data_IF_057434631184
#
_entry.id   IF_057434631184
#
_cell.length_a   1.000
_cell.length_b   1.000
_cell.length_c   1.000
_cell.angle_alpha   90.00
_cell.angle_beta   90.00
_cell.angle_gamma   90.00
#
_symmetry.space_group_name_H-M   'P 1'
#
loop_
_entity.id
_entity.type
_entity.pdbx_description
1 polymer ?
#
# COMPACT_ATOMS: atom_id res chain seq x y z
N UNK A 1 10.99 0.86 -23.41
CA UNK A 1 10.41 1.58 -21.85
C UNK A 1 11.56 1.70 -20.91
N UNK A 2 12.08 1.73 -19.59
CA UNK A 2 13.84 2.30 -19.36
C UNK A 2 12.91 1.54 -17.63
N UNK A 3 13.90 0.82 -17.18
CA UNK A 3 13.36 0.71 -15.81
C UNK A 3 13.66 1.58 -14.82
N UNK A 4 12.70 1.37 -13.68
CA UNK A 4 13.20 2.62 -12.35
C UNK A 4 14.35 2.51 -11.82
N UNK A 5 15.37 3.17 -11.85
CA UNK A 5 16.38 3.22 -10.68
C UNK A 5 16.13 3.48 -9.44
N UNK A 6 16.46 2.59 -8.39
CA UNK A 6 15.91 2.85 -7.10
C UNK A 6 17.34 3.10 -6.17
N UNK A 7 17.33 4.17 -5.58
CA UNK A 7 18.05 4.59 -4.74
C UNK A 7 17.96 3.66 -3.45
N UNK A 8 18.82 4.08 -2.00
CA UNK A 8 18.29 4.18 -1.00
C UNK A 8 18.66 5.78 -0.21
N UNK A 9 18.29 5.90 0.65
CA UNK A 9 18.41 6.92 1.58
C UNK A 9 19.82 7.42 1.80
N UNK A 10 20.59 6.07 1.65
CA UNK A 10 22.19 5.82 2.40
C UNK A 10 22.91 6.35 1.28
N UNK A 11 22.59 6.25 0.38
CA UNK A 11 23.32 6.41 -1.29
C UNK A 11 23.14 7.86 -1.51
N UNK A 12 22.28 8.50 -1.58
CA UNK A 12 21.68 9.56 -1.57
C UNK A 12 22.67 10.33 -0.32
N UNK A 13 22.16 9.96 0.80
CA UNK A 13 23.42 10.64 1.63
C UNK A 13 24.60 10.72 2.35
N UNK A 14 25.56 9.60 0.96
CA UNK A 14 26.60 9.32 0.97
C UNK A 14 27.15 10.71 1.16
N UNK A 15 28.79 10.29 0.87
CA UNK A 15 29.97 11.54 0.23
C UNK A 15 30.44 11.75 -1.20
N UNK A 16 29.57 10.74 -1.85
CA UNK A 16 29.78 10.42 -3.16
C UNK A 16 27.94 10.42 -3.88
N UNK A 17 27.29 11.18 -3.77
CA UNK A 17 26.01 11.23 -4.17
C UNK A 17 25.61 10.83 -5.32
N UNK A 18 24.50 9.89 -6.07
CA UNK A 18 24.45 9.71 -7.14
C UNK A 18 23.44 10.98 -7.67
N UNK A 19 23.65 11.28 -8.62
CA UNK A 19 23.70 12.81 -9.59
C UNK A 19 22.34 12.39 -10.42
N UNK A 20 21.06 12.47 -9.55
CA UNK A 20 19.39 12.63 -9.83
C UNK A 20 19.26 13.44 -11.06
N UNK A 21 20.46 14.73 -11.32
CA UNK A 21 19.73 15.34 -12.24
C UNK A 21 19.59 14.78 -13.52
N UNK A 22 20.34 13.53 -13.99
CA UNK A 22 20.47 12.95 -15.39
C UNK A 22 18.50 12.50 -15.41
N UNK A 23 17.70 12.41 -14.14
CA UNK A 23 16.64 11.40 -14.41
C UNK A 23 15.61 13.00 -15.32
N UNK A 24 14.72 12.27 -15.73
CA UNK A 24 13.38 13.07 -16.26
C UNK A 24 12.64 13.64 -15.19
N UNK A 25 12.39 12.34 -14.47
CA UNK A 25 11.55 11.99 -13.07
C UNK A 25 12.01 11.79 -12.13
N UNK A 26 12.27 12.26 -10.78
CA UNK A 26 13.12 12.45 -9.51
C UNK A 26 11.67 12.32 -8.68
N UNK A 27 11.39 10.74 -7.78
CA UNK A 27 10.52 10.32 -6.84
C UNK A 27 11.28 10.09 -5.67
N UNK A 28 10.25 10.62 -4.78
CA UNK A 28 10.37 10.42 -2.93
C UNK A 28 9.50 9.37 -3.20
N UNK A 29 9.81 8.26 -2.82
CA UNK A 29 8.68 6.95 -2.09
C UNK A 29 8.68 5.89 -0.89
N UNK A 30 7.80 6.02 -0.53
CA UNK A 30 7.35 5.71 0.76
C UNK A 30 6.50 5.01 1.11
N UNK A 31 6.44 3.51 1.83
CA UNK A 31 5.51 2.70 1.87
C UNK A 31 5.65 1.77 2.20
N UNK A 32 4.94 0.62 2.32
CA UNK A 32 5.18 -1.04 3.26
C UNK A 32 6.22 -1.66 2.14
N UNK A 33 5.45 -3.30 2.56
CA UNK A 33 6.25 -4.69 1.82
C UNK A 33 5.89 -4.32 0.53
N UNK A 34 5.31 -3.42 0.14
CA UNK A 34 5.25 -4.00 -1.91
C UNK A 34 6.22 -2.89 -2.62
N UNK A 35 6.83 -2.03 -1.79
CA UNK A 35 7.78 -1.05 -2.13
C UNK A 35 9.42 -1.84 -1.67
N UNK A 36 9.35 -2.99 -0.66
CA UNK A 36 10.81 -3.16 -0.41
C UNK A 36 10.79 -4.59 -0.46
N UNK A 37 9.93 -5.51 0.16
CA UNK A 37 10.33 -7.40 0.52
C UNK A 37 9.01 -8.27 0.33
N UNK A 38 9.35 -8.70 -0.58
CA UNK A 38 7.66 -9.25 -1.16
C UNK A 38 8.16 -10.84 -0.09
N UNK A 39 9.54 -11.39 -0.08
CA UNK A 39 9.78 -12.36 0.79
C UNK A 39 11.33 -12.39 1.08
N UNK A 40 11.44 -13.05 1.82
CA UNK A 40 13.15 -13.06 2.32
C UNK A 40 14.07 -14.08 1.68
N UNK A 41 13.09 -15.66 0.72
CA UNK A 41 13.90 -15.90 -0.24
C UNK A 41 14.49 -14.98 -1.18
N UNK A 42 15.62 -14.49 -1.71
CA UNK A 42 16.10 -13.71 -2.91
C UNK A 42 16.14 -14.05 -4.07
N UNK A 43 15.76 -15.08 -4.41
CA UNK A 43 15.64 -15.52 -5.88
C UNK A 43 13.89 -15.48 -5.96
N UNK A 44 13.15 -15.00 -5.49
CA UNK A 44 11.57 -14.91 -5.67
C UNK A 44 11.11 -12.99 -5.13
N UNK A 45 12.29 -12.65 -4.66
CA UNK A 45 11.85 -11.53 -4.47
C UNK A 45 11.85 -10.60 -5.33
N UNK A 46 10.66 -9.57 -5.29
CA UNK A 46 10.52 -8.87 -6.28
C UNK A 46 9.17 -7.44 -5.46
N UNK A 47 9.40 -6.61 -5.97
CA UNK A 47 8.62 -5.22 -5.34
C UNK A 47 7.88 -4.28 -6.67
N UNK A 48 7.18 -3.52 -6.22
CA UNK A 48 6.25 -2.60 -7.39
C UNK A 48 7.24 -1.99 -8.09
N UNK A 49 8.36 -0.92 -7.42
CA UNK A 49 9.17 -0.18 -8.01
C UNK A 49 10.07 -1.02 -9.20
N UNK A 50 10.42 -2.45 -8.69
CA UNK A 50 11.60 -2.53 -9.28
C UNK A 50 10.96 -2.98 -10.92
N UNK A 51 9.26 -3.06 -10.97
CA UNK A 51 8.96 -3.71 -12.06
C UNK A 51 8.64 -2.45 -12.79
N UNK A 52 8.63 -1.60 -12.03
CA UNK A 52 8.06 -0.07 -12.99
C UNK A 52 9.12 -0.11 -13.88
N UNK A 53 8.24 0.61 -15.34
CA UNK A 53 9.47 0.91 -16.29
C UNK A 53 8.57 2.24 -16.82
N UNK A 54 9.09 3.26 -17.37
CA UNK A 54 9.31 4.35 -17.67
C UNK A 54 9.65 4.67 -19.22
N UNK A 55 8.74 5.39 -19.92
CA UNK A 55 9.55 6.00 -21.51
C UNK A 55 10.61 6.80 -21.20
N UNK A 56 10.67 7.75 -20.32
CA UNK A 56 11.67 8.39 -20.08
C UNK A 56 12.86 7.67 -19.00
N UNK A 57 13.93 8.52 -18.49
CA UNK A 57 15.04 7.87 -17.67
C UNK A 57 14.34 8.18 -16.13
N UNK A 58 13.73 8.07 -15.48
CA UNK A 58 13.29 7.76 -14.08
C UNK A 58 13.91 7.41 -12.81
N UNK A 59 14.38 8.06 -11.43
CA UNK A 59 14.34 7.65 -10.42
C UNK A 59 13.98 7.65 -9.30
N UNK A 60 13.79 6.80 -8.25
CA UNK A 60 13.36 7.68 -6.96
C UNK A 60 14.28 7.04 -5.68
N UNK A 61 14.21 7.40 -4.91
CA UNK A 61 14.79 7.32 -3.63
C UNK A 61 13.38 6.61 -2.60
N UNK A 62 13.67 5.56 -2.36
CA UNK A 62 12.98 4.18 -1.81
C UNK A 62 13.03 4.50 -0.35
N UNK A 63 11.99 5.03 0.56
CA UNK A 63 12.42 5.30 2.25
C UNK A 63 11.44 4.46 2.71
N UNK A 64 10.41 3.61 1.98
CA UNK A 64 9.78 2.01 2.41
C UNK A 64 10.15 1.34 3.26
N UNK A 65 9.60 1.01 4.26
CA UNK A 65 9.93 -0.07 5.48
C UNK A 65 8.91 -1.17 5.50
N UNK A 66 9.03 -2.08 5.64
CA UNK A 66 8.33 -3.52 5.55
C UNK A 66 7.23 -3.22 7.10
N UNK A 67 5.84 -3.57 6.73
CA UNK A 67 4.88 -3.41 7.49
C UNK A 67 4.74 -2.04 8.49
N UNK A 68 4.89 -1.04 7.45
CA UNK A 68 4.69 0.77 8.18
C UNK A 68 3.03 0.73 7.44
N UNK A 69 2.49 1.46 8.36
CA UNK A 69 1.15 2.20 8.48
C UNK A 69 1.53 3.86 7.80
N UNK A 70 0.43 4.19 7.32
CA UNK A 70 0.23 5.69 6.98
C UNK A 70 0.54 6.46 7.93
N UNK A 71 0.14 6.18 8.93
CA UNK A 71 0.24 7.17 10.23
C UNK A 71 2.06 7.22 10.56
N UNK A 72 2.64 5.81 10.83
CA UNK A 72 3.82 5.76 10.66
C UNK A 72 4.77 6.13 9.69
N UNK A 73 4.41 6.41 8.06
CA UNK A 73 5.31 7.04 7.33
C UNK A 73 5.74 8.20 7.92
N UNK A 74 4.46 9.04 7.87
CA UNK A 74 4.13 10.62 8.26
C UNK A 74 5.32 10.94 9.80
N UNK A 75 5.75 10.32 10.79
CA UNK A 75 5.79 10.60 11.92
C UNK A 75 7.64 10.47 12.04
N UNK A 76 7.97 11.64 12.44
CA UNK A 76 8.81 11.73 12.40
C UNK A 76 10.29 10.78 13.70
N UNK A 77 9.43 10.45 14.34
CA UNK A 77 10.35 9.41 15.36
C UNK A 77 10.17 7.91 14.51
N UNK A 78 9.38 7.74 13.88
CA UNK A 78 8.69 6.30 13.26
C UNK A 78 9.89 5.97 11.55
N UNK A 79 9.88 7.42 10.58
CA UNK A 79 10.52 7.47 9.83
C UNK A 79 10.94 8.68 9.21
N UNK A 80 12.24 9.20 10.51
CA UNK A 80 13.04 10.26 10.02
C UNK A 80 13.80 10.71 8.78
N UNK A 81 13.88 9.84 7.84
CA UNK A 81 14.74 9.80 6.71
C UNK A 81 13.78 10.37 5.45
N UNK A 82 12.39 9.92 5.34
CA UNK A 82 11.30 10.32 4.19
C UNK A 82 10.75 11.71 4.35
N UNK A 83 10.94 12.41 5.99
CA UNK A 83 10.49 13.47 6.46
C UNK A 83 11.61 14.53 6.12
N UNK A 84 12.63 13.70 6.31
CA UNK A 84 13.96 14.93 6.17
C UNK A 84 14.37 15.02 5.13
N UNK A 85 14.02 13.81 4.06
CA UNK A 85 14.59 14.18 2.08
C UNK A 85 13.19 15.08 1.97
N UNK A 86 12.07 15.07 2.17
CA UNK A 86 10.58 15.57 1.45
C UNK A 86 10.89 16.99 2.30
N UNK A 87 11.56 17.48 3.77
CA UNK A 87 11.14 18.99 4.14
C UNK A 87 12.25 19.05 4.89
N UNK A 88 12.76 18.47 5.33
CA UNK A 88 14.40 18.64 6.56
C UNK A 88 15.36 19.36 5.64
N UNK A 89 16.75 19.06 6.36
CA UNK A 89 18.01 19.96 5.95
C UNK A 89 18.25 19.19 4.65
N UNK A 90 17.75 18.06 4.24
CA UNK A 90 18.19 16.75 3.17
C UNK A 90 17.15 17.28 1.85
N UNK A 91 16.36 18.03 2.18
CA UNK A 91 15.21 18.25 1.20
C UNK A 91 15.62 18.26 -0.42
N UNK A 92 14.84 17.58 -1.09
CA UNK A 92 15.48 17.73 -2.45
C UNK A 92 14.13 18.13 -2.98
N UNK A 93 13.79 18.39 -4.27
CA UNK A 93 13.03 19.02 -5.30
C UNK A 93 12.44 17.46 -6.02
N UNK A 94 11.53 16.76 -5.78
CA UNK A 94 10.76 15.61 -6.35
C UNK A 94 9.72 16.23 -6.96
N UNK A 95 9.61 15.44 -8.43
CA UNK A 95 8.91 15.71 -9.25
C UNK A 95 7.31 15.14 -8.96
N UNK A 96 7.46 13.82 -8.19
CA UNK A 96 6.18 13.21 -7.29
C UNK A 96 6.71 12.58 -6.59
N UNK A 97 5.67 12.09 -5.40
CA UNK A 97 5.71 11.07 -4.57
C UNK A 97 4.71 9.86 -4.88
N UNK A 98 5.87 8.50 -4.71
CA UNK A 98 5.23 7.59 -4.93
C UNK A 98 5.19 6.59 -3.33
N UNK A 99 3.66 6.18 -3.61
CA UNK A 99 3.17 6.08 -2.01
C UNK A 99 2.45 4.47 -2.04
N UNK A 100 2.87 3.73 -1.20
CA UNK A 100 2.53 1.94 -1.29
C UNK A 100 1.66 2.36 0.51
N UNK A 101 0.59 2.10 0.42
CA UNK A 101 -0.08 2.66 2.17
C UNK A 101 -1.61 2.48 1.97
N UNK A 102 -2.04 2.43 3.15
CA UNK A 102 -3.70 1.60 3.80
C UNK A 102 -3.71 -0.14 3.60
N UNK A 103 -2.65 -0.92 3.48
CA UNK A 103 -2.64 -2.36 3.06
C UNK A 103 -2.68 -2.32 4.53
N UNK A 104 -1.08 -2.55 4.91
CA UNK A 104 -1.36 -2.54 6.56
C UNK A 104 -2.24 -2.31 7.40
N UNK A 105 -2.15 -0.59 7.18
CA UNK A 105 -3.55 0.03 8.36
C UNK A 105 -4.70 -0.68 8.07
N UNK A 106 -5.13 -1.55 7.21
CA UNK A 106 -6.31 -2.23 7.23
C UNK A 106 -6.31 -4.02 7.76
N UNK A 107 -4.90 -4.09 7.89
CA UNK A 107 -4.76 -5.81 8.13
C UNK A 107 -4.44 -5.64 9.93
N UNK A 108 -3.89 -4.18 10.06
CA UNK A 108 -3.79 -3.69 11.62
C UNK A 108 -5.17 -3.90 12.17
N UNK A 109 -5.99 -3.14 11.58
CA UNK A 109 -7.33 -2.62 11.85
C UNK A 109 -8.41 -4.03 11.90
N UNK A 110 -7.56 -5.04 11.37
CA UNK A 110 -8.51 -6.54 11.15
C UNK A 110 -7.86 -7.49 12.76
N UNK A 111 -7.23 -6.80 12.74
CA UNK A 111 -6.08 -7.65 14.38
C UNK A 111 -7.43 -7.48 15.53
N UNK A 112 -7.94 -6.24 15.28
CA UNK A 112 -9.15 -5.81 16.50
C UNK A 112 -10.53 -6.88 17.20
N UNK A 113 -10.00 -8.06 17.84
CA UNK A 113 -10.99 -8.87 17.82
C UNK A 113 -11.62 -8.70 18.91
N UNK A 114 -12.80 -9.41 19.74
CA UNK A 114 -13.39 -9.70 20.99
C UNK A 114 -14.56 -8.77 21.32
N UNK A 115 -15.40 -9.44 22.14
CA UNK A 115 -16.35 -8.55 22.75
C UNK A 115 -15.99 -7.23 23.37
N UNK A 116 -14.75 -7.35 24.04
CA UNK A 116 -14.15 -5.94 24.61
C UNK A 116 -13.76 -4.81 23.85
N UNK A 117 -13.72 -4.64 22.80
CA UNK A 117 -13.23 -4.02 21.66
C UNK A 117 -14.65 -3.20 21.18
N UNK A 118 -14.90 -1.96 21.00
CA UNK A 118 -16.44 -0.96 20.85
C UNK A 118 -15.97 -1.35 19.06
N UNK A 119 -17.55 -1.63 18.75
CA UNK A 119 -17.45 -1.92 17.38
C UNK A 119 -17.28 -0.62 16.25
N UNK A 120 -16.56 0.82 16.81
CA UNK A 120 -15.97 1.91 16.60
C UNK A 120 -14.90 1.58 15.96
N UNK A 121 -13.92 0.78 16.80
CA UNK A 121 -12.53 -0.20 16.74
C UNK A 121 -12.09 -1.24 16.29
N UNK A 122 -13.24 -1.23 15.45
CA UNK A 122 -13.08 -3.11 14.61
C UNK A 122 -13.98 -2.72 13.46
N UNK A 123 -13.36 -3.63 12.38
CA UNK A 123 -13.90 -3.52 11.02
C UNK A 123 -14.21 -4.26 11.06
N UNK A 124 -14.74 -5.63 11.33
CA UNK A 124 -15.35 -7.10 11.44
C UNK A 124 -15.86 -6.85 12.72
N UNK A 125 -17.54 -7.65 12.74
CA UNK A 125 -18.36 -7.72 13.76
C UNK A 125 -18.16 -9.07 14.23
N UNK A 126 -18.20 -8.80 16.05
CA UNK A 126 -18.47 -10.13 16.74
C UNK A 126 -19.42 -11.81 16.06
N UNK A 127 -19.30 -12.55 16.57
CA UNK A 127 -20.06 -13.49 16.06
C UNK A 127 -21.76 -13.11 16.40
N UNK A 128 -21.77 -12.68 17.40
CA UNK A 128 -23.17 -12.56 17.66
C UNK A 128 -23.69 -10.93 17.33
N UNK A 129 -22.71 -10.50 16.93
CA UNK A 129 -23.34 -8.92 16.62
C UNK A 129 -23.55 -9.16 14.51
N UNK A 130 -23.30 -10.53 13.90
CA UNK A 130 -23.80 -10.51 12.51
C UNK A 130 -24.89 -10.53 12.03
N UNK A 131 -24.88 -9.73 10.63
CA UNK A 131 -25.89 -9.48 9.92
C UNK A 131 -27.13 -10.57 9.72
N UNK A 132 -27.76 -10.75 8.85
CA UNK A 132 -28.42 -11.46 7.97
C UNK A 132 -27.84 -11.94 6.99
N UNK A 133 -27.57 -13.69 7.03
CA UNK A 133 -27.41 -14.36 6.04
C UNK A 133 -27.11 -13.79 3.97
N UNK A 134 -28.14 -13.07 4.28
CA UNK A 134 -28.67 -12.17 2.79
C UNK A 134 -27.98 -11.33 2.02
N UNK A 135 -27.35 -11.25 3.32
CA UNK A 135 -25.97 -9.83 2.80
C UNK A 135 -25.21 -9.99 2.70
N UNK A 136 -24.91 -11.66 2.50
CA UNK A 136 -23.30 -12.48 1.90
C UNK A 136 -22.59 -12.01 3.04
N UNK A 137 -21.13 -11.45 2.58
CA UNK A 137 -19.99 -11.37 3.19
C UNK A 137 -20.69 -9.92 3.93
N UNK A 138 -21.10 -9.15 3.33
CA UNK A 138 -21.28 -7.84 3.94
C UNK A 138 -21.69 -7.62 5.80
N UNK A 139 -22.47 -8.61 5.92
CA UNK A 139 -23.07 -9.10 7.22
C UNK A 139 -21.82 -9.15 8.69
N UNK A 140 -20.32 -9.06 8.27
CA UNK A 140 -19.74 -9.40 8.87
C UNK A 140 -18.80 -8.23 9.23
N UNK A 141 -19.44 -6.80 8.37
CA UNK A 141 -18.37 -5.80 8.28
C UNK A 141 -18.99 -4.52 9.42
N UNK A 142 -18.51 -4.20 10.21
CA UNK A 142 -18.97 -2.99 10.88
C UNK A 142 -18.54 -1.74 10.61
N UNK A 143 -20.08 -1.04 10.10
CA UNK A 143 -20.28 0.34 9.83
C UNK A 143 -19.23 1.15 10.17
N UNK A 144 -19.85 1.20 11.39
CA UNK A 144 -18.88 2.18 13.08
C UNK A 144 -17.10 1.85 12.36
N UNK A 145 -16.64 0.79 12.62
CA UNK A 145 -15.50 0.51 12.71
C UNK A 145 -14.84 1.58 10.96
N UNK A 146 -15.41 0.94 10.05
CA UNK A 146 -15.02 1.53 8.66
C UNK A 146 -15.41 3.09 8.45
N UNK A 147 -16.34 3.59 8.88
CA UNK A 147 -16.42 5.03 9.44
C UNK A 147 -15.11 5.44 10.17
N UNK A 148 -14.32 5.34 10.93
CA UNK A 148 -13.20 5.36 11.83
C UNK A 148 -12.08 5.28 11.48
N UNK A 149 -12.06 4.18 10.47
CA UNK A 149 -11.12 3.53 9.71
C UNK A 149 -10.54 4.88 8.68
N UNK A 150 -11.70 5.40 7.86
CA UNK A 150 -11.97 6.21 6.85
C UNK A 150 -11.55 7.47 7.33
N UNK A 151 -11.84 7.95 9.02
CA UNK A 151 -11.28 8.91 9.33
C UNK A 151 -9.82 9.10 9.92
N UNK A 152 -9.51 8.03 10.24
CA UNK A 152 -8.07 8.02 10.26
C UNK A 152 -7.19 8.16 9.11
N UNK A 153 -7.46 7.69 7.59
CA UNK A 153 -6.74 7.46 6.75
C UNK A 153 -6.73 8.95 6.30
N UNK A 154 -8.03 9.37 6.35
CA UNK A 154 -8.00 10.84 5.48
C UNK A 154 -7.03 12.06 6.37
N UNK A 155 -7.08 11.74 7.76
CA UNK A 155 -6.38 12.75 8.82
C UNK A 155 -4.98 12.50 8.74
N UNK A 156 -4.27 10.97 8.09
CA UNK A 156 -2.70 10.54 7.88
C UNK A 156 -2.15 11.52 6.54
N UNK A 157 -3.34 11.10 5.69
CA UNK A 157 -3.54 11.75 3.92
C UNK A 157 -2.94 12.97 4.48
N UNK A 158 -4.15 14.00 4.83
CA UNK A 158 -4.18 15.46 4.92
C UNK A 158 -2.22 15.81 5.54
N UNK A 159 -2.37 14.49 6.82
CA UNK A 159 -0.75 15.16 7.65
C UNK A 159 0.42 14.97 6.46
N UNK A 160 0.17 13.66 6.05
CA UNK A 160 1.36 13.54 4.70
C UNK A 160 1.36 14.46 3.21
N UNK A 161 0.45 15.06 2.95
CA UNK A 161 0.41 16.00 2.35
C UNK A 161 0.75 17.20 2.53
N UNK A 162 0.16 17.66 4.17
CA UNK A 162 1.08 19.09 4.55
C UNK A 162 2.40 19.08 4.82
N UNK A 163 3.00 18.02 4.76
CA UNK A 163 4.30 17.43 4.97
C UNK A 163 4.84 17.72 3.65
N UNK A 164 4.45 17.43 2.58
CA UNK A 164 4.67 17.68 1.43
C UNK A 164 5.19 19.35 0.85
N UNK A 165 3.94 19.98 1.21
CA UNK A 165 3.40 20.96 0.86
C UNK A 165 4.83 22.48 2.22
N UNK A 166 4.90 21.47 2.97
CA UNK A 166 6.05 22.57 4.07
C UNK A 166 7.26 22.28 3.32
N UNK A 167 7.59 21.64 2.56
CA UNK A 167 8.92 21.15 1.36
C UNK A 167 9.43 22.07 0.27
N UNK A 168 10.16 21.50 -0.50
CA UNK A 168 10.42 22.37 -1.36
C UNK A 168 9.74 21.26 -2.26
N UNK A 169 9.15 20.45 -2.50
CA UNK A 169 8.13 19.84 -3.28
C UNK A 169 6.62 20.49 -2.80
N UNK A 170 6.38 21.45 -2.87
CA UNK A 170 5.38 21.93 -2.62
C UNK A 170 4.18 21.62 -3.75
N UNK A 171 3.01 21.12 -3.28
CA UNK A 171 2.06 20.94 -4.65
C UNK A 171 2.61 19.49 -5.91
N UNK A 172 3.80 19.14 -5.17
CA UNK A 172 3.72 18.28 -6.37
C UNK A 172 3.11 16.68 -6.45
N UNK A 173 2.58 16.41 -7.14
CA UNK A 173 1.58 14.79 -6.73
C UNK A 173 2.73 13.90 -6.54
N UNK A 174 1.13 13.47 -5.56
CA UNK A 174 1.62 12.30 -4.80
C UNK A 174 0.57 10.94 -5.23
N UNK A 175 1.14 9.70 -6.21
CA UNK A 175 0.53 8.84 -6.60
C UNK A 175 0.57 7.56 -5.62
N UNK A 176 -0.60 7.12 -5.28
CA UNK A 176 -0.54 6.01 -4.68
C UNK A 176 -1.61 5.01 -5.09
N UNK A 177 -1.37 3.74 -5.01
CA UNK A 177 -2.06 2.44 -5.57
C UNK A 177 -3.02 1.73 -5.10
N UNK A 178 -4.05 0.91 -5.65
CA UNK A 178 -4.49 -0.07 -4.87
C UNK A 178 -4.06 -0.85 -4.84
N UNK A 179 -4.50 -2.39 -3.91
CA UNK A 179 -3.81 -3.68 -3.54
C UNK A 179 -4.35 -4.64 -4.86
N UNK A 180 -3.87 -5.67 -5.13
CA UNK A 180 -4.64 -6.86 -5.73
C UNK A 180 -5.35 -7.67 -4.41
N UNK A 181 -6.60 -8.38 -4.56
CA UNK A 181 -6.99 -9.16 -3.69
C UNK A 181 -6.49 -10.45 -3.18
N UNK A 182 -5.56 -10.90 -1.76
CA UNK A 182 -5.34 -11.59 -1.64
C UNK A 182 -6.30 -12.52 -1.53
N UNK A 183 -5.55 -14.21 -1.42
CA UNK A 183 -6.48 -15.87 -1.55
C UNK A 183 -5.80 -15.86 0.32
N UNK A 184 -6.82 -15.64 1.38
CA UNK A 184 -6.42 -16.03 2.55
C UNK A 184 -6.13 -17.67 2.77
N UNK A 185 -4.76 -17.34 3.40
CA UNK A 185 -4.38 -18.92 3.63
C UNK A 185 -3.03 -19.15 4.01
N UNK A 186 -2.84 -19.72 4.46
CA UNK A 186 -1.60 -20.25 5.58
C UNK A 186 -0.15 -20.13 4.75
N UNK A 187 0.41 -18.85 4.35
CA UNK A 187 1.77 -18.99 3.24
C UNK A 187 1.68 -17.53 3.64
N UNK A 188 2.87 -17.50 4.49
CA UNK A 188 3.93 -16.17 5.41
C UNK A 188 5.32 -16.37 4.48
N UNK A 189 6.11 -15.02 4.90
CA UNK A 189 6.93 -14.98 4.12
C UNK A 189 8.62 -15.13 4.87
N UNK A 190 8.18 -16.50 5.51
CA UNK A 190 8.87 -17.15 6.19
C UNK A 190 9.57 -16.70 7.67
N UNK A 191 9.97 -17.65 8.11
CA UNK A 191 10.84 -17.19 9.94
C UNK A 191 9.18 -16.60 10.72
N UNK A 192 8.47 -16.81 10.26
CA UNK A 192 7.05 -16.35 11.41
C UNK A 192 6.64 -15.08 10.91
N UNK A 193 7.12 -14.53 9.90
CA UNK A 193 6.38 -13.90 9.23
C UNK A 193 5.34 -13.73 8.59
N UNK A 194 4.12 -13.35 8.78
CA UNK A 194 2.52 -13.78 8.11
C UNK A 194 2.38 -14.89 8.96
N UNK A 195 1.28 -16.06 8.04
CA UNK A 195 0.20 -15.22 7.02
C UNK A 195 -0.45 -13.59 8.14
N UNK A 196 -1.15 -12.83 7.28
CA UNK A 196 -1.22 -11.23 7.72
C UNK A 196 -3.00 -11.73 7.94
N UNK A 197 -3.77 -11.83 6.67
CA UNK A 197 -5.02 -12.10 6.91
C UNK A 197 -5.83 -13.06 7.42
N UNK A 198 -5.55 -14.12 6.91
CA UNK A 198 -6.14 -15.37 7.38
C UNK A 198 -5.95 -15.87 9.13
N UNK A 199 -5.39 -15.28 9.81
CA UNK A 199 -5.19 -15.01 11.18
C UNK A 199 -6.24 -14.19 11.82
N UNK A 200 -7.08 -12.99 11.50
CA UNK A 200 -7.77 -12.51 11.75
C UNK A 200 -8.72 -12.69 11.39
N UNK A 201 -9.46 -13.33 10.20
CA UNK A 201 -10.63 -14.11 9.67
C UNK A 201 -10.96 -15.21 10.31
N UNK A 202 -9.81 -15.91 11.06
CA UNK A 202 -9.91 -17.26 11.97
C UNK A 202 -10.17 -16.35 13.28
N UNK A 203 -9.98 -15.76 13.88
CA UNK A 203 -9.90 -14.93 15.46
C UNK A 203 -11.60 -14.33 15.42
N UNK A 204 -12.17 -13.81 14.37
CA UNK A 204 -13.38 -13.68 14.02
C UNK A 204 -14.66 -14.68 13.94
N UNK A 205 -14.11 -15.78 13.82
CA UNK A 205 -14.73 -16.99 13.62
C UNK A 205 -15.41 -17.28 12.43
N UNK A 206 -14.88 -16.07 11.35
CA UNK A 206 -15.17 -16.33 9.69
C UNK A 206 -15.34 -17.55 9.06
N UNK A 207 -16.50 -18.19 8.85
CA UNK A 207 -16.92 -19.70 8.12
C UNK A 207 -15.58 -19.70 6.82
N UNK A 208 -14.65 -20.69 6.45
CA UNK A 208 -13.75 -21.08 5.54
C UNK A 208 -14.74 -20.69 4.25
N UNK A 209 -15.69 -20.91 4.15
CA UNK A 209 -16.48 -20.38 2.62
C UNK A 209 -16.72 -19.26 2.31
N UNK A 210 -16.80 -18.21 3.28
CA UNK A 210 -17.03 -17.20 3.26
C UNK A 210 -15.52 -15.94 2.89
N UNK A 211 -14.33 -16.42 3.30
CA UNK A 211 -13.41 -15.83 3.02
C UNK A 211 -12.72 -15.19 1.87
N UNK A 212 -13.03 -15.68 0.55
CA UNK A 212 -12.89 -15.45 -0.78
C UNK A 212 -13.43 -13.95 -0.59
N UNK A 213 -15.08 -14.27 -0.74
CA UNK A 213 -15.73 -13.41 -0.98
C UNK A 213 -15.76 -12.12 0.34
N UNK A 214 -14.97 -12.22 1.16
CA UNK A 214 -14.86 -11.17 2.33
C UNK A 214 -13.71 -10.50 1.92
N UNK A 215 -12.67 -11.43 1.69
CA UNK A 215 -11.38 -11.05 1.18
C UNK A 215 -11.45 -9.87 0.12
N UNK A 216 -12.45 -10.28 -0.52
CA UNK A 216 -12.58 -9.60 -2.38
C UNK A 216 -13.51 -8.06 -1.59
N UNK A 217 -14.36 -8.46 -0.62
CA UNK A 217 -14.75 -7.50 -0.25
C UNK A 217 -14.53 -6.61 0.89
N UNK A 218 -13.09 -6.51 1.62
CA UNK A 218 -12.28 -5.59 2.13
C UNK A 218 -11.20 -4.74 1.55
N UNK A 219 -10.96 -5.70 0.23
CA UNK A 219 -10.29 -5.33 -0.90
C UNK A 219 -10.88 -3.62 -1.44
N UNK A 220 -12.05 -4.60 -2.03
CA UNK A 220 -12.95 -3.39 -2.39
C UNK A 220 -12.91 -2.09 -1.98
N UNK A 221 -13.68 -2.36 -0.54
CA UNK A 221 -14.06 -1.19 0.33
C UNK A 221 -12.72 -0.58 0.73
N UNK A 222 -11.67 -0.65 1.06
CA UNK A 222 -10.04 0.07 1.26
C UNK A 222 -9.93 0.51 -0.36
N UNK A 223 -10.01 0.28 -1.45
CA UNK A 223 -9.86 0.92 -2.80
C UNK A 223 -11.16 1.87 -2.98
N UNK A 224 -12.43 1.76 -2.37
CA UNK A 224 -13.29 2.36 -2.54
C UNK A 224 -12.52 4.08 -1.94
N UNK A 225 -12.30 3.35 -0.56
CA UNK A 225 -11.62 4.69 0.10
C UNK A 225 -11.05 5.66 0.04
N UNK A 226 -9.19 4.81 -0.49
CA UNK A 226 -8.26 5.33 -1.22
C UNK A 226 -8.83 6.57 -2.54
N UNK A 227 -9.82 5.80 -3.31
CA UNK A 227 -10.49 6.12 -4.36
C UNK A 227 -11.01 7.71 -4.30
N UNK A 228 -12.07 7.44 -2.92
CA UNK A 228 -12.79 8.70 -2.45
C UNK A 228 -11.78 9.76 -1.83
N UNK A 229 -10.95 9.47 -1.13
CA UNK A 229 -9.68 10.48 -0.94
C UNK A 229 -9.13 11.34 -1.97
N UNK A 230 -8.62 10.15 -3.11
CA UNK A 230 -8.18 10.76 -4.25
C UNK A 230 -9.08 12.04 -5.04
N UNK A 231 -9.81 11.94 -5.18
CA UNK A 231 -11.20 12.48 -5.46
C UNK A 231 -11.74 13.67 -4.88
N UNK A 232 -11.28 13.73 -3.56
CA UNK A 232 -11.87 15.22 -2.57
C UNK A 232 -10.11 16.17 -3.45
N UNK A 233 -10.32 16.56 -4.26
CA UNK A 233 -8.79 17.65 -4.58
C UNK A 233 -8.78 18.81 -4.11
N UNK A 234 -10.07 19.01 -3.29
CA UNK A 234 -9.91 20.18 -2.11
C UNK A 234 -9.12 20.08 -1.15
N UNK A 235 -9.29 18.86 -0.48
CA UNK A 235 -8.74 18.53 0.72
C UNK A 235 -7.57 17.67 0.53
N UNK A 236 -7.54 17.18 -0.59
CA UNK A 236 -6.15 16.22 -1.11
C UNK A 236 -5.35 16.75 -2.21
N UNK A 237 -5.01 18.11 -2.56
CA UNK A 237 -4.71 17.88 -3.79
C UNK A 237 -3.57 17.80 -4.22
N UNK A 238 -3.48 17.17 -5.06
CA UNK A 238 -2.52 16.36 -6.25
C UNK A 238 -2.36 15.43 -5.55
N UNK A 239 -3.60 14.31 -4.98
CA UNK A 239 -3.02 13.18 -4.57
C UNK A 239 -4.27 12.16 -5.75
N UNK A 240 -3.32 11.44 -6.48
CA UNK A 240 -3.54 10.88 -7.30
C UNK A 240 -3.48 9.00 -7.13
N UNK A 241 -5.13 8.47 -7.15
CA UNK A 241 -5.01 6.94 -7.18
C UNK A 241 -5.23 5.92 -8.22
N UNK A 242 -4.42 5.14 -8.33
CA UNK A 242 -4.20 4.44 -9.14
C UNK A 242 -4.97 2.63 -8.92
N UNK A 243 -6.03 2.60 -9.02
CA UNK A 243 -7.04 1.51 -8.98
C UNK A 243 -6.71 0.61 -10.06
N UNK A 244 -6.14 -0.71 -9.16
CA UNK A 244 -6.06 -2.00 -9.62
C UNK A 244 -7.03 -3.00 -9.52
N UNK A 245 -8.12 -2.60 -9.05
CA UNK A 245 -8.81 -3.86 -8.91
C UNK A 245 -9.49 -4.56 -10.47
N UNK A 246 -9.44 -3.48 -11.63
CA UNK A 246 -9.23 -3.96 -13.17
C UNK A 246 -8.59 -4.66 -13.70
N UNK A 247 -7.36 -4.95 -12.97
CA UNK A 247 -6.13 -5.35 -13.35
C UNK A 247 -6.06 -7.20 -12.92
N UNK A 248 -6.01 -7.72 -14.19
CA UNK A 248 -5.93 -9.58 -13.70
C UNK A 248 -5.22 -10.10 -13.04
N UNK A 249 -4.57 -10.31 -11.55
CA UNK A 249 -4.11 -11.08 -11.17
C UNK A 249 -4.78 -12.39 -10.47
N UNK A 250 -3.59 -13.76 -11.02
CA UNK A 250 -3.78 -14.83 -11.15
C UNK A 250 -4.01 -15.40 -9.30
N UNK A 251 -5.34 -15.98 -8.50
CA UNK A 251 -5.26 -16.00 -7.73
C UNK A 251 -4.63 -17.68 -7.02
N UNK A 252 -4.01 -17.36 -5.78
CA UNK A 252 -3.72 -18.66 -5.35
C UNK A 252 -4.55 -19.33 -4.88
N UNK A 253 -4.40 -20.82 -4.32
CA UNK A 253 -5.32 -21.91 -4.58
C UNK A 253 -5.02 -21.41 -2.75
N UNK A 254 -6.39 -21.42 -2.05
CA UNK A 254 -6.36 -21.67 -0.82
C UNK A 254 -5.94 -22.66 0.05
N UNK A 255 -5.52 -23.92 -0.31
CA UNK A 255 -4.43 -24.87 0.72
C UNK A 255 -3.12 -24.68 0.19
N UNK A 256 -2.34 -23.56 -0.52
CA UNK A 256 -1.19 -24.02 -0.87
C UNK A 256 -0.54 -22.81 -0.28
N UNK A 257 0.43 -23.60 0.39
CA UNK A 257 0.99 -22.81 1.59
C UNK A 257 2.77 -22.21 1.08
N UNK A 258 2.79 -22.23 0.19
CA UNK A 258 4.00 -21.74 -0.66
C UNK A 258 3.57 -20.63 -1.97
N UNK A 259 4.47 -20.43 -3.44
CA UNK A 259 3.99 -19.89 -4.26
C UNK A 259 3.13 -20.40 -5.19
N UNK A 260 2.09 -19.57 -5.47
CA UNK A 260 0.41 -20.22 -6.20
C UNK A 260 0.09 -19.18 -6.53
N UNK A 261 -0.32 -19.12 -8.06
CA UNK A 261 -1.13 -18.11 -9.23
C UNK A 261 0.36 -17.04 -9.19
N UNK A 262 -0.26 -15.87 -9.00
CA UNK A 262 0.71 -14.57 -9.02
C UNK A 262 1.49 -14.09 -7.84
N UNK A 263 1.30 -14.85 -6.67
CA UNK A 263 1.10 -14.38 -5.20
C UNK A 263 2.51 -15.95 -4.67
N UNK A 264 3.27 -15.02 -4.20
CA UNK A 264 4.89 -15.93 -3.40
C UNK A 264 4.09 -16.37 -2.08
N UNK A 265 3.22 -15.67 -1.49
CA UNK A 265 2.88 -15.79 -0.31
C UNK A 265 1.36 -15.06 -0.12
N UNK A 266 0.55 -15.27 1.11
CA UNK A 266 -0.62 -14.17 1.30
C UNK A 266 -0.78 -13.16 0.72
N UNK A 267 0.28 -12.33 0.65
CA UNK A 267 -0.13 -10.88 0.57
C UNK A 267 0.66 -10.75 -0.75
N UNK A 268 1.53 -10.76 -0.65
CA UNK A 268 2.95 -10.60 -1.98
C UNK A 268 2.33 -11.20 -3.09
N UNK A 269 2.85 -10.46 -4.06
CA UNK A 269 2.49 -10.94 -5.50
C UNK A 269 4.23 -11.89 -6.00
N UNK A 270 4.43 -12.63 -6.61
CA UNK A 270 5.65 -12.70 -7.60
C UNK A 270 6.21 -11.68 -8.95
N UNK A 271 7.19 -11.34 -8.82
CA UNK A 271 7.92 -10.31 -10.15
C UNK A 271 6.47 -10.43 -11.28
N UNK A 272 6.35 -11.43 -11.86
CA UNK A 272 5.32 -11.47 -12.82
C UNK A 272 3.82 -10.87 -12.29
N UNK A 273 3.20 -11.12 -11.04
CA UNK A 273 2.30 -9.93 -10.39
C UNK A 273 2.36 -8.76 -9.76
N UNK A 274 3.70 -8.54 -9.90
CA UNK A 274 3.85 -7.25 -9.55
C UNK A 274 4.08 -6.23 -10.94
N UNK A 275 4.85 -6.98 -12.00
CA UNK A 275 4.69 -6.08 -13.21
C UNK A 275 3.28 -5.85 -14.05
N UNK A 276 2.50 -6.92 -13.95
CA UNK A 276 0.65 -6.79 -14.22
C UNK A 276 0.75 -5.04 -13.52
N UNK A 277 1.23 -4.78 -12.30
CA UNK A 277 0.47 -3.42 -12.10
C UNK A 277 1.61 -2.28 -12.36
N UNK A 278 2.42 -3.14 -11.80
CA UNK A 278 3.47 -1.46 -11.81
C UNK A 278 4.20 -1.23 -12.96
N UNK A 279 4.02 -1.80 -14.71
CA UNK A 279 3.57 -1.33 -15.66
C UNK A 279 2.22 -0.51 -16.27
N UNK A 280 0.99 -0.53 -15.77
CA UNK A 280 0.04 0.67 -16.18
C UNK A 280 0.28 1.53 -15.92
N UNK A 281 0.65 1.57 -14.35
CA UNK A 281 1.04 2.46 -12.92
C UNK A 281 1.80 3.35 -13.20
N UNK A 282 2.91 2.82 -14.03
CA UNK A 282 3.85 4.11 -14.62
C UNK A 282 3.68 4.64 -15.65
N UNK A 283 2.63 4.25 -16.60
CA UNK A 283 2.16 5.15 -17.34
C UNK A 283 1.45 5.85 -17.38
N UNK A 284 0.37 5.62 -16.21
CA UNK A 284 -0.47 6.55 -15.68
C UNK A 284 0.13 7.77 -14.90
N UNK A 285 1.04 7.51 -14.43
CA UNK A 285 2.30 8.56 -13.71
C UNK A 285 2.66 9.26 -14.62
N UNK A 286 3.10 8.69 -15.52
CA UNK A 286 3.82 9.36 -16.66
C UNK A 286 2.71 10.21 -17.17
N UNK A 287 1.68 9.73 -17.63
CA UNK A 287 0.52 10.97 -18.14
C UNK A 287 -0.04 11.55 -17.64
N UNK A 288 0.12 12.26 -15.84
CA UNK A 288 -0.20 13.09 -14.97
C UNK A 288 1.11 14.16 -14.80
N UNK A 289 2.33 13.99 -15.59
CA UNK A 289 3.43 14.56 -14.94
C UNK A 289 3.64 15.20 -16.61
N UNK A 290 3.63 14.49 -17.62
CA UNK A 290 3.34 15.31 -19.43
C UNK A 290 2.35 15.96 -19.02
N UNK A 291 1.20 15.91 -18.78
CA UNK A 291 -0.05 17.05 -18.56
C UNK A 291 -0.23 18.24 -17.78
N UNK A 292 0.49 18.09 -16.74
CA UNK A 292 0.77 19.52 -15.41
C UNK A 292 2.18 20.53 -16.28
#
# INVERSE_FOLDING_TARGET
MKPLTVYTPEQVSSSMPPDLSFAAYRFLAEGDSWFTLSTLNPAHNSNLLFEMQFEQFACAVNCAYPGDTLARMCEMNSDPVFVQLLRGRRAHIWDGLLLSCGGNDLVDALKAVGNGVPRAQRLLLARDEWGDAAHGPARYLSPEGWQTFNTYLQANFAHLLGLRDAGPSAGCPAFMHGYACPTPRNAGAGFGLGPWLLPSLQAHDIPRADWLALAALLMHELGDLLEAIAADGVRFPNLHFFDTRAIEIMPATLDDEGESGDWVNEIHLTANGYAKLAVPWAAAIEGVLQGA
#
